data_IF_079448201694
#
_entry.id   IF_079448201694
#
_cell.length_a   1.000
_cell.length_b   1.000
_cell.length_c   1.000
_cell.angle_alpha   90.00
_cell.angle_beta   90.00
_cell.angle_gamma   90.00
#
_symmetry.space_group_name_H-M   'P 1'
#
loop_
_entity.id
_entity.type
_entity.pdbx_description
1 polymer ?
#
# COMPACT_ATOMS: atom_id res chain seq x y z
N UNK A 1 10.53 -1.38 -11.12
CA UNK A 1 11.07 -2.31 -9.89
C UNK A 1 10.29 -1.16 -8.76
N UNK A 2 9.53 -1.91 -8.09
CA UNK A 2 9.14 -2.01 -6.54
C UNK A 2 10.09 -1.34 -5.93
N UNK A 3 9.52 0.14 -4.69
CA UNK A 3 10.91 0.22 -4.11
C UNK A 3 9.51 0.82 -2.73
N UNK A 4 10.31 1.32 -1.64
CA UNK A 4 9.46 1.71 -0.62
C UNK A 4 8.66 2.78 -1.54
N UNK A 5 7.52 2.99 -1.21
CA UNK A 5 6.37 4.03 -1.27
C UNK A 5 5.83 4.09 -3.01
N UNK A 6 6.64 2.93 -3.75
CA UNK A 6 6.14 2.39 -5.25
C UNK A 6 4.76 2.28 -4.73
N UNK A 7 3.59 2.96 -5.58
CA UNK A 7 2.37 2.68 -6.10
C UNK A 7 1.93 2.52 -6.93
N UNK A 8 1.25 1.67 -7.22
CA UNK A 8 0.50 0.38 -8.03
C UNK A 8 -1.14 1.29 -8.61
N UNK A 9 -1.44 0.98 -9.55
CA UNK A 9 -3.14 1.15 -9.88
C UNK A 9 -3.42 -0.40 -10.26
N UNK A 10 -4.35 -0.85 -9.70
CA UNK A 10 -4.87 -2.39 -10.26
C UNK A 10 -5.70 -2.47 -11.42
N UNK A 11 -5.40 -3.04 -12.53
CA UNK A 11 -6.15 -2.52 -13.91
C UNK A 11 -7.15 -3.95 -13.47
N UNK A 12 -7.06 -4.78 -12.30
CA UNK A 12 -7.89 -5.64 -12.73
C UNK A 12 -9.26 -5.32 -11.30
N UNK A 13 -10.81 -5.63 -11.80
CA UNK A 13 -11.95 -4.91 -11.04
C UNK A 13 -11.38 -5.38 -8.89
N UNK A 14 -11.55 -5.45 -7.93
CA UNK A 14 -11.52 -3.83 -7.56
C UNK A 14 -9.99 -2.90 -8.06
N UNK A 15 -10.20 -2.07 -8.74
CA UNK A 15 -9.00 -1.11 -9.47
C UNK A 15 -8.95 -0.37 -8.08
N UNK A 16 -8.20 -1.23 -7.22
CA UNK A 16 -7.72 -0.17 -5.88
C UNK A 16 -6.24 0.50 -6.43
N UNK A 17 -5.64 1.32 -5.63
CA UNK A 17 -4.14 1.91 -5.66
C UNK A 17 -3.53 1.05 -4.52
N UNK A 18 -2.38 0.30 -5.05
CA UNK A 18 -1.30 -0.04 -3.96
C UNK A 18 -0.45 0.38 -3.52
N UNK A 19 0.19 0.49 -2.32
CA UNK A 19 1.56 1.38 -1.74
C UNK A 19 2.28 0.18 -1.45
N UNK A 20 3.50 0.07 -1.70
CA UNK A 20 4.75 -0.65 -1.20
C UNK A 20 5.02 -0.03 0.46
N UNK A 21 5.01 -0.82 1.18
CA UNK A 21 5.23 0.08 2.54
C UNK A 21 6.17 -0.84 3.38
N UNK A 22 7.05 -1.97 2.64
CA UNK A 22 8.68 -2.25 3.12
C UNK A 22 8.83 -2.44 2.10
N UNK A 23 10.80 -2.39 2.22
CA UNK A 23 11.84 -2.15 1.39
C UNK A 23 12.10 -2.85 0.91
N UNK A 24 11.91 -3.23 -0.50
CA UNK A 24 12.10 -4.84 -1.38
C UNK A 24 13.37 -4.86 -1.70
N UNK A 25 14.21 -3.63 -1.59
CA UNK A 25 15.69 -3.76 -1.17
C UNK A 25 16.13 -4.86 -0.31
N UNK A 26 15.77 -4.77 0.83
CA UNK A 26 16.05 -5.12 2.25
C UNK A 26 15.75 -6.94 1.94
N UNK A 27 14.67 -7.43 1.10
CA UNK A 27 13.64 -8.79 1.06
C UNK A 27 13.46 -8.63 -0.56
N UNK A 28 13.81 -9.15 -1.62
CA UNK A 28 13.07 -9.48 -3.05
C UNK A 28 12.36 -10.50 -2.86
N UNK A 29 12.53 -11.34 -1.61
CA UNK A 29 11.76 -12.07 -1.93
C UNK A 29 9.68 -12.16 -1.04
N UNK A 30 10.14 -11.25 -0.61
CA UNK A 30 8.71 -10.86 0.46
C UNK A 30 9.00 -9.01 0.80
N UNK A 31 8.00 -8.80 0.05
CA UNK A 31 7.52 -7.67 0.83
C UNK A 31 5.83 -6.97 0.62
N UNK A 32 5.70 -6.00 1.87
CA UNK A 32 4.53 -5.77 1.57
C UNK A 32 3.78 -4.79 1.27
N UNK A 33 2.90 -4.67 0.55
CA UNK A 33 2.20 -4.11 0.46
C UNK A 33 0.44 -3.99 0.47
N UNK A 34 -0.26 -2.78 0.62
CA UNK A 34 -1.77 -2.67 0.95
C UNK A 34 -2.51 -1.75 0.13
N UNK A 35 -3.51 -1.67 -0.11
CA UNK A 35 -4.64 -1.16 -0.83
C UNK A 35 -4.96 -0.04 -0.20
N UNK A 36 -5.48 1.20 -1.19
CA UNK A 36 -6.43 2.44 -0.24
C UNK A 36 -7.47 2.17 -0.96
N UNK A 37 -8.75 2.05 -0.45
CA UNK A 37 -10.29 1.78 -0.52
C UNK A 37 -10.97 3.14 0.31
N UNK A 38 -11.55 3.71 -1.17
CA UNK A 38 -12.80 4.81 -0.53
C UNK A 38 -13.47 3.89 1.08
N UNK A 39 -13.63 5.18 2.09
CA UNK A 39 -13.55 4.72 3.40
C UNK A 39 -15.56 5.04 3.10
N UNK A 40 -15.92 3.63 3.64
CA UNK A 40 -17.10 3.42 2.91
C UNK A 40 -17.55 2.29 4.21
N UNK A 41 -18.80 1.75 4.28
CA UNK A 41 -19.32 0.50 5.01
C UNK A 41 -19.09 -0.35 5.28
N UNK A 42 -18.13 -0.73 4.55
CA UNK A 42 -17.77 -2.66 3.92
C UNK A 42 -15.95 -2.46 4.37
N UNK A 43 -15.42 -1.30 4.55
CA UNK A 43 -14.29 -1.64 5.26
C UNK A 43 -14.09 -1.07 6.25
N UNK A 44 -13.55 -2.41 7.15
CA UNK A 44 -13.37 -2.56 9.03
C UNK A 44 -11.96 -1.54 9.38
N UNK A 45 -11.14 -1.48 8.23
CA UNK A 45 -9.82 -0.44 8.53
C UNK A 45 -10.62 0.99 9.27
N UNK A 46 -9.91 1.01 10.21
CA UNK A 46 -9.75 2.94 10.56
C UNK A 46 -8.56 3.39 11.21
N UNK A 47 -7.64 2.79 11.23
CA UNK A 47 -6.68 3.64 11.82
C UNK A 47 -5.76 4.44 11.48
N UNK A 48 -5.69 4.23 9.69
CA UNK A 48 -5.13 5.23 9.21
C UNK A 48 -6.36 5.90 7.86
N UNK A 49 -6.72 7.00 7.93
CA UNK A 49 -7.87 7.07 7.10
C UNK A 49 -7.27 8.86 5.83
N UNK A 50 -6.81 8.55 4.98
CA UNK A 50 -6.40 10.05 4.16
C UNK A 50 -7.13 10.88 3.75
N UNK A 51 -7.20 11.99 3.65
CA UNK A 51 -7.68 12.97 2.90
C UNK A 51 -7.54 13.00 1.45
N UNK A 52 -8.21 13.29 0.57
CA UNK A 52 -7.96 13.36 -0.54
C UNK A 52 -6.68 14.63 -1.17
N UNK A 53 -6.36 15.95 -0.03
CA UNK A 53 -4.80 16.26 -0.28
C UNK A 53 -3.76 15.36 0.09
N UNK A 54 -3.96 14.68 0.57
CA UNK A 54 -2.74 13.67 1.05
C UNK A 54 -2.51 12.65 -0.44
N UNK A 55 -3.02 12.69 -1.43
CA UNK A 55 -2.25 11.69 -2.85
C UNK A 55 -3.00 12.42 -3.86
N UNK A 56 -2.93 14.24 -4.27
CA UNK A 56 -4.00 14.36 -5.19
C UNK A 56 -3.04 14.07 -6.51
N UNK A 57 -3.77 14.28 -7.54
CA UNK A 57 -5.58 14.18 -7.87
C UNK A 57 -6.21 12.94 -7.87
N UNK A 58 -4.77 11.72 -7.03
CA UNK A 58 -5.26 10.42 -7.27
C UNK A 58 -6.60 9.68 -5.98
N UNK A 59 -6.68 9.91 -4.94
CA UNK A 59 -7.77 10.12 -4.15
C UNK A 59 -8.80 11.46 -4.50
N UNK A 60 -9.79 11.11 -4.25
CA UNK A 60 -10.88 11.94 -5.18
C UNK A 60 -12.38 11.77 -3.39
N UNK A 61 -11.60 11.36 -2.60
CA UNK A 61 -12.33 11.39 -1.37
C UNK A 61 -11.78 10.95 -0.38
N UNK A 62 -12.31 10.68 1.19
CA UNK A 62 -12.09 9.81 2.43
C UNK A 62 -11.62 8.59 1.86
N UNK A 63 -10.76 8.23 2.09
CA UNK A 63 -10.06 7.09 2.05
C UNK A 63 -8.81 6.18 3.03
N UNK A 64 -9.43 5.08 3.36
CA UNK A 64 -8.66 3.95 4.23
C UNK A 64 -7.73 3.40 3.68
N UNK A 65 -6.74 3.03 4.77
CA UNK A 65 -5.57 1.91 4.24
C UNK A 65 -6.22 1.02 4.46
N UNK A 66 -6.54 -0.26 3.76
CA UNK A 66 -6.62 -1.51 3.87
C UNK A 66 -5.50 -2.55 4.35
N UNK A 67 -5.42 -2.06 5.83
CA UNK A 67 -4.35 -3.11 6.38
C UNK A 67 -5.11 -4.52 6.30
N UNK A 68 -6.05 -4.79 6.37
CA UNK A 68 -6.55 -6.08 6.54
C UNK A 68 -6.61 -6.62 5.61
N UNK A 69 -6.30 -6.37 4.40
CA UNK A 69 -6.18 -6.73 2.70
C UNK A 69 -4.72 -6.66 2.17
N UNK A 70 -4.17 -6.71 3.28
CA UNK A 70 -2.61 -6.49 2.29
C UNK A 70 -2.33 -7.59 2.43
N UNK A 71 -1.17 -7.25 1.18
CA UNK A 71 -0.41 -8.65 0.70
C UNK A 71 0.93 -9.02 0.78
N UNK A 72 1.86 -9.58 0.77
CA UNK A 72 2.99 -9.76 0.87
C UNK A 72 3.46 -10.52 -0.75
N UNK A 73 4.41 -10.02 -1.74
CA UNK A 73 5.12 -10.40 -2.81
C UNK A 73 6.28 -10.13 -3.17
N UNK A 74 6.22 -10.62 -4.45
CA UNK A 74 7.67 -11.14 -4.54
C UNK A 74 8.15 -9.83 -5.70
N UNK A 75 9.96 -9.48 -5.26
CA UNK A 75 9.78 -8.27 -6.81
C UNK A 75 9.71 -8.91 -8.12
N UNK A 76 10.38 -10.37 -8.26
CA UNK A 76 9.70 -11.06 -9.49
C UNK A 76 8.26 -10.99 -10.06
N UNK A 77 7.07 -11.42 -9.00
CA UNK A 77 5.92 -11.10 -9.21
C UNK A 77 5.29 -10.02 -9.44
N UNK A 78 5.89 -9.30 -9.30
CA UNK A 78 5.38 -7.69 -9.48
C UNK A 78 5.77 -7.49 -10.33
N UNK A 79 7.06 -7.23 -11.04
CA UNK A 79 7.47 -7.36 -12.50
C UNK A 79 6.82 -7.88 -13.04
N UNK A 80 6.32 -9.26 -12.79
CA UNK A 80 5.09 -9.89 -13.65
C UNK A 80 3.89 -9.01 -14.30
N UNK A 81 3.75 -8.71 -12.78
CA UNK A 81 1.85 -8.35 -13.09
C UNK A 81 2.13 -6.67 -14.04
N UNK A 82 3.47 -5.73 -13.39
CA UNK A 82 3.26 -4.81 -14.29
C UNK A 82 3.58 -5.05 -15.96
N UNK A 83 4.39 -6.05 -16.45
CA UNK A 83 4.37 -6.68 -17.76
C UNK A 83 3.57 -7.21 -18.36
N UNK A 84 2.23 -8.01 -17.67
CA UNK A 84 0.95 -8.28 -18.21
C UNK A 84 0.19 -7.13 -18.45
N UNK A 85 0.39 -5.54 -17.85
CA UNK A 85 -0.54 -5.24 -17.89
C UNK A 85 -1.83 -4.86 -16.28
N UNK A 86 -1.35 -5.76 -15.50
CA UNK A 86 -2.12 -6.25 -14.70
C UNK A 86 -2.05 -4.84 -13.62
N UNK A 87 -1.03 -4.82 -13.17
CA UNK A 87 -0.89 -3.37 -12.50
C UNK A 87 0.34 -2.45 -13.21
N UNK A 88 -0.47 -0.68 -12.65
CA UNK A 88 0.59 0.24 -13.35
C UNK A 88 1.08 1.22 -12.34
N UNK A 89 2.39 1.45 -12.49
CA UNK A 89 3.08 2.12 -11.74
C UNK A 89 2.13 3.05 -12.07
N UNK A 90 2.03 4.51 -10.73
CA UNK A 90 1.97 5.50 -10.28
C UNK A 90 3.10 6.42 -10.10
N UNK A 91 2.87 8.06 -10.25
CA UNK A 91 3.88 8.54 -9.60
C UNK A 91 3.40 8.28 -7.92
N UNK A 92 5.16 8.02 -7.29
CA UNK A 92 4.89 8.01 -6.10
C UNK A 92 3.94 8.47 -4.88
N UNK A 93 3.59 8.01 -3.78
CA UNK A 93 3.11 8.77 -3.00
C UNK A 93 3.43 10.02 -1.89
N UNK A 94 3.26 10.46 -1.60
CA UNK A 94 4.22 11.62 -0.64
C UNK A 94 4.57 11.44 0.37
N UNK A 95 5.95 11.79 0.64
CA UNK A 95 6.48 10.89 1.92
C UNK A 95 5.67 11.47 3.15
N UNK A 96 5.50 12.42 3.29
CA UNK A 96 4.74 12.69 4.57
C UNK A 96 3.06 11.50 4.43
N UNK A 97 2.75 11.37 3.60
CA UNK A 97 1.47 10.26 3.63
C UNK A 97 1.95 8.86 3.84
N UNK A 98 3.53 8.79 3.18
CA UNK A 98 3.78 6.96 3.37
C UNK A 98 4.41 6.91 4.96
N UNK A 99 4.90 8.08 5.11
CA UNK A 99 5.08 8.01 6.76
C UNK A 99 3.87 7.81 7.61
N UNK A 100 2.43 8.65 7.54
CA UNK A 100 1.94 8.32 8.15
C UNK A 100 1.21 6.92 8.02
N UNK A 101 1.14 6.30 6.64
CA UNK A 101 0.48 4.96 6.45
C UNK A 101 1.31 3.71 6.77
N UNK A 102 2.98 3.78 7.24
CA UNK A 102 3.71 3.14 8.06
C UNK A 102 3.91 3.55 9.38
N UNK A 103 3.41 4.28 10.12
CA UNK A 103 3.13 4.41 11.32
C UNK A 103 1.73 3.78 11.64
N UNK A 104 0.57 3.80 10.69
CA UNK A 104 -0.29 2.71 10.90
C UNK A 104 -0.58 1.94 10.64
N UNK A 105 0.79 0.86 10.18
CA UNK A 105 0.86 -0.39 10.17
C UNK A 105 1.21 -0.60 11.15
N UNK A 106 2.06 -0.01 11.95
CA UNK A 106 2.68 -0.21 13.16
C UNK A 106 1.24 -0.79 14.51
N UNK A 107 0.42 0.44 14.51
CA UNK A 107 -0.54 0.42 15.03
C UNK A 107 -1.51 -0.89 14.79
N UNK A 108 -1.94 -0.79 13.40
CA UNK A 108 -3.19 -2.22 13.11
C UNK A 108 -3.19 -3.32 14.22
N UNK A 109 -4.38 -3.73 14.05
CA UNK A 109 -3.96 -5.06 14.69
C UNK A 109 -4.75 -5.95 13.39
N UNK A 110 -4.59 -5.35 11.93
CA UNK A 110 -4.82 -6.37 10.84
C UNK A 110 -3.58 -6.97 10.00
N UNK A 111 -2.51 -6.57 10.31
CA UNK A 111 -1.55 -7.05 9.47
C UNK A 111 -0.79 -8.01 10.42
N UNK A 112 -0.77 -9.38 9.73
CA UNK A 112 0.40 -10.38 10.04
C UNK A 112 1.34 -10.00 10.52
N UNK A 113 2.13 -10.67 11.80
CA UNK A 113 3.25 -10.56 12.73
C UNK A 113 4.62 -10.18 11.48
N UNK A 114 4.24 -11.47 10.30
CA UNK A 114 5.20 -11.67 9.23
C UNK A 114 5.27 -10.31 8.68
N UNK A 115 4.08 -9.57 7.93
CA UNK A 115 4.30 -8.84 7.48
C UNK A 115 4.74 -7.39 8.79
N UNK A 116 4.17 -7.10 9.68
CA UNK A 116 4.93 -6.04 10.77
C UNK A 116 6.21 -6.09 10.74
N UNK A 117 6.88 -7.36 11.00
CA UNK A 117 8.66 -7.84 11.04
C UNK A 117 9.14 -7.37 9.74
N UNK A 118 8.38 -6.86 9.16
CA UNK A 118 9.44 -6.37 7.85
C UNK A 118 8.81 -4.82 7.92
N UNK A 119 8.21 -3.94 8.33
CA UNK A 119 8.25 -2.82 8.45
C UNK A 119 9.18 -1.98 8.68
N UNK A 120 9.44 -0.33 7.48
CA UNK A 120 10.47 0.06 8.31
C UNK A 120 10.23 0.47 9.66
N UNK A 121 10.82 0.96 10.38
CA UNK A 121 10.88 2.38 12.04
C UNK A 121 9.83 2.34 11.54
N UNK A 122 9.01 2.87 12.89
CA UNK A 122 7.90 4.13 13.17
C UNK A 122 8.87 5.22 12.63
N UNK A 123 8.20 6.31 12.05
CA UNK A 123 8.57 7.46 12.19
C UNK A 123 8.08 8.69 12.82
#
# INVERSE_FOLDING_TARGET
>A
MPELGTTYRSNLPPRHIWVVISDPSQNEQAFVFVNLTSLNENCVDDVCILEPEEYPPFLTQKTTVAYSRHKIGTVSGMNMLEETGNFFEMPPIPTPTLQKIINGAHDTLELSKTAKDMLPSRI
#
